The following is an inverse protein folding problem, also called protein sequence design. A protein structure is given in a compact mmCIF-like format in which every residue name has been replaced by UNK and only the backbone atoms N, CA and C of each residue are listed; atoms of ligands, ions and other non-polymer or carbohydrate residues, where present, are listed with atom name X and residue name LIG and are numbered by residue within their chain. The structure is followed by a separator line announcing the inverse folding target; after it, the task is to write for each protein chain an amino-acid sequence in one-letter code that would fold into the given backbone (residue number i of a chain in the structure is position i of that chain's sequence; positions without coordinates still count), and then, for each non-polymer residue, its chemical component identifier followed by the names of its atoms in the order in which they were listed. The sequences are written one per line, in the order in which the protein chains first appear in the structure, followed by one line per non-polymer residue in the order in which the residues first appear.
data_IF_071952851583
#
_entry.id   IF_071952851583
#
_cell.length_a   1.000
_cell.length_b   1.000
_cell.length_c   1.000
_cell.angle_alpha   90.00
_cell.angle_beta   90.00
_cell.angle_gamma   90.00
#
_symmetry.space_group_name_H-M   'P 1'
#
loop_
_entity.id
_entity.type
_entity.pdbx_description
1 polymer ?
#
# COMPACT_ATOMS: atom_id res chain seq x y z
N UNK A 1 -5.62 -20.67 -18.62
CA UNK A 1 -6.33 -20.89 -20.13
C UNK A 1 -7.28 -19.24 -20.20
N UNK A 2 -6.45 -18.94 -20.98
CA UNK A 2 -7.23 -17.48 -21.13
C UNK A 2 -8.34 -17.19 -22.21
N UNK A 3 -9.22 -16.91 -21.56
CA UNK A 3 -10.57 -16.76 -22.49
C UNK A 3 -10.79 -16.24 -23.30
N UNK A 4 -10.89 -16.65 -24.69
CA UNK A 4 -10.74 -15.22 -25.61
C UNK A 4 -12.27 -15.13 -25.96
N UNK A 5 -12.20 -13.19 -25.73
CA UNK A 5 -13.88 -13.07 -25.73
C UNK A 5 -13.99 -12.28 -27.45
N UNK A 6 -14.55 -13.11 -28.23
CA UNK A 6 -14.76 -12.37 -29.27
C UNK A 6 -15.69 -11.20 -28.96
N UNK A 7 -15.59 -10.36 -28.80
CA UNK A 7 -16.35 -9.04 -28.82
C UNK A 7 -15.49 -7.97 -28.37
N UNK A 8 -16.15 -6.53 -28.70
CA UNK A 8 -14.91 -5.50 -28.57
C UNK A 8 -14.53 -5.22 -27.03
N UNK A 9 -13.50 -5.01 -26.89
CA UNK A 9 -12.17 -4.68 -25.95
C UNK A 9 -13.55 -3.84 -24.76
N UNK A 10 -13.18 -4.86 -23.55
CA UNK A 10 -14.22 -4.44 -21.99
C UNK A 10 -13.18 -2.78 -21.80
N UNK A 11 -14.04 -2.17 -21.55
CA UNK A 11 -14.00 -0.71 -21.04
C UNK A 11 -13.69 -0.36 -19.55
N UNK A 12 -13.12 -0.37 -18.78
CA UNK A 12 -12.29 0.11 -17.82
C UNK A 12 -12.35 1.58 -17.07
N UNK A 13 -13.13 2.05 -16.33
CA UNK A 13 -12.82 3.79 -16.23
C UNK A 13 -12.21 3.63 -14.44
N UNK A 14 -11.54 4.44 -14.49
CA UNK A 14 -10.76 4.11 -12.86
C UNK A 14 -10.74 5.77 -13.34
N UNK A 15 -11.58 6.14 -11.91
CA UNK A 15 -11.57 7.42 -11.47
C UNK A 15 -10.36 7.72 -9.69
N UNK A 16 -9.51 8.09 -10.00
CA UNK A 16 -8.29 8.21 -8.94
C UNK A 16 -8.46 9.50 -8.09
N UNK A 17 -8.09 9.39 -6.82
CA UNK A 17 -7.91 11.02 -6.84
C UNK A 17 -6.01 10.81 -5.82
N UNK A 18 -5.48 9.89 -6.09
CA UNK A 18 -3.92 9.50 -5.72
C UNK A 18 -3.98 8.41 -6.05
N UNK A 19 -2.70 8.60 -7.02
CA UNK A 19 -2.16 7.43 -7.62
C UNK A 19 -1.02 7.11 -7.25
N UNK A 20 -0.02 6.25 -6.81
CA UNK A 20 1.43 5.72 -6.33
C UNK A 20 1.96 4.32 -7.31
N UNK A 21 3.02 3.80 -7.14
CA UNK A 21 3.64 3.16 -7.99
C UNK A 21 2.56 1.49 -7.84
N UNK A 22 2.30 1.47 -6.80
CA UNK A 22 1.85 0.25 -6.77
C UNK A 22 0.69 0.00 -6.83
N UNK A 23 -0.20 1.49 -7.46
CA UNK A 23 -1.65 1.39 -8.37
C UNK A 23 -0.85 1.22 -9.59
N UNK A 24 -0.06 1.47 -10.45
CA UNK A 24 0.54 1.54 -11.36
C UNK A 24 1.32 0.17 -11.87
N UNK A 25 1.35 -0.56 -10.67
CA UNK A 25 2.07 -1.74 -10.52
C UNK A 25 1.14 -3.41 -11.38
N UNK A 26 -0.56 -2.69 -10.37
CA UNK A 26 -1.76 -3.23 -11.17
C UNK A 26 -2.09 -2.95 -12.18
N UNK A 27 -2.27 -1.59 -12.78
CA UNK A 27 -2.56 -1.26 -13.99
C UNK A 27 -1.75 -1.77 -15.01
N UNK A 28 -0.62 -1.57 -15.21
CA UNK A 28 0.38 -2.65 -15.70
C UNK A 28 0.32 -3.78 -15.92
N UNK A 29 -0.31 -4.71 -14.69
CA UNK A 29 -1.21 -6.29 -15.04
C UNK A 29 -1.83 -6.08 -16.05
N UNK A 30 -3.10 -5.32 -15.37
CA UNK A 30 -4.67 -5.01 -16.46
C UNK A 30 -4.10 -5.14 -17.90
N UNK A 31 -2.95 -4.21 -18.08
CA UNK A 31 -2.72 -4.01 -19.55
C UNK A 31 -2.35 -5.16 -20.28
N UNK A 32 -2.08 -5.89 -19.49
CA UNK A 32 -1.54 -7.43 -20.29
C UNK A 32 -2.93 -8.59 -20.72
N UNK A 33 -4.13 -7.44 -20.33
CA UNK A 33 -5.50 -8.48 -20.25
C UNK A 33 -5.99 -7.62 -22.45
N UNK A 34 -6.63 -8.26 -22.34
CA UNK A 34 -7.51 -7.28 -24.21
C UNK A 34 -9.01 -6.31 -23.35
N UNK A 35 -8.62 -5.43 -22.61
CA UNK A 35 -9.32 -4.27 -22.27
C UNK A 35 -8.35 -2.70 -22.24
N UNK A 36 -9.74 -1.74 -22.26
CA UNK A 36 -9.21 -0.39 -22.44
C UNK A 36 -9.42 0.19 -21.21
N UNK A 37 -8.21 1.06 -20.95
CA UNK A 37 -8.24 1.21 -19.65
C UNK A 37 -8.55 3.02 -19.39
N UNK A 38 -9.31 3.88 -19.27
CA UNK A 38 -9.89 4.90 -19.09
C UNK A 38 -9.20 5.83 -17.58
N UNK A 39 -8.12 6.61 -17.33
CA UNK A 39 -7.73 6.83 -15.90
C UNK A 39 -7.96 8.32 -15.49
N UNK A 40 -9.10 8.97 -14.79
CA UNK A 40 -9.16 10.10 -14.47
C UNK A 40 -8.38 10.30 -13.21
N UNK A 41 -7.65 11.09 -12.91
CA UNK A 41 -6.85 11.31 -11.71
C UNK A 41 -6.52 12.40 -11.42
N UNK A 42 -6.48 12.66 -10.13
CA UNK A 42 -5.49 14.08 -8.96
C UNK A 42 -4.80 14.48 -10.13
N UNK A 43 -4.06 15.43 -10.14
CA UNK A 43 -2.29 16.01 -10.22
C UNK A 43 -1.55 15.42 -8.67
N UNK A 44 -0.45 15.09 -9.30
CA UNK A 44 0.52 14.18 -8.11
C UNK A 44 0.89 15.31 -7.22
N UNK A 45 0.75 14.34 -6.36
CA UNK A 45 1.36 15.09 -4.71
C UNK A 45 2.82 15.77 -4.94
N UNK A 46 2.75 17.19 -4.45
CA UNK A 46 4.04 17.37 -4.20
C UNK A 46 5.15 17.02 -3.07
N UNK A 47 4.38 16.49 -2.28
CA UNK A 47 4.98 15.62 -1.03
C UNK A 47 5.80 14.33 -1.10
N UNK A 48 4.94 13.23 -2.32
CA UNK A 48 5.51 12.45 -2.97
C UNK A 48 5.57 12.39 -5.01
N UNK A 49 6.79 13.27 -5.07
CA UNK A 49 6.62 13.24 -6.49
C UNK A 49 7.17 11.89 -6.97
N UNK A 50 5.88 10.98 -7.19
CA UNK A 50 6.06 10.24 -8.47
C UNK A 50 6.56 10.63 -9.26
N UNK A 51 7.14 9.54 -10.67
CA UNK A 51 6.76 9.80 -11.85
C UNK A 51 6.56 8.31 -12.46
N UNK A 52 5.23 8.61 -13.57
CA UNK A 52 4.30 7.49 -13.85
C UNK A 52 4.60 7.50 -15.47
N UNK A 53 4.91 6.44 -15.54
CA UNK A 53 4.20 5.86 -17.46
C UNK A 53 2.91 5.67 -17.89
N UNK A 54 2.23 5.75 -18.49
CA UNK A 54 0.80 5.46 -18.57
C UNK A 54 0.70 4.96 -20.21
N UNK A 55 1.77 4.68 -20.73
CA UNK A 55 1.50 3.85 -22.13
C UNK A 55 0.18 2.84 -22.27
N UNK A 56 -0.46 3.16 -23.47
CA UNK A 56 -1.49 2.61 -23.44
C UNK A 56 -2.77 2.69 -22.91
N UNK A 57 -2.80 3.48 -21.82
CA UNK A 57 -3.89 4.06 -21.14
C UNK A 57 -4.16 5.35 -20.97
N UNK A 58 -5.71 5.37 -21.42
CA UNK A 58 -6.56 6.97 -22.11
C UNK A 58 -6.31 7.46 -20.31
N UNK A 59 -5.29 8.22 -20.26
CA UNK A 59 -4.99 9.34 -19.17
C UNK A 59 -5.25 10.67 -19.18
N UNK A 60 -6.14 11.06 -18.55
CA UNK A 60 -6.62 12.86 -18.27
C UNK A 60 -6.80 12.97 -16.23
N UNK A 61 -6.41 14.36 -16.85
CA UNK A 61 -6.41 15.12 -15.10
C UNK A 61 -7.74 15.65 -15.17
N UNK A 62 -8.25 15.51 -13.52
CA UNK A 62 -9.31 15.94 -13.29
C UNK A 62 -9.50 17.35 -13.26
N UNK A 63 -8.68 18.13 -13.13
CA UNK A 63 -9.15 19.64 -13.55
C UNK A 63 -8.88 19.80 -15.04
N UNK A 64 -9.26 19.19 -16.08
CA UNK A 64 -8.97 19.23 -17.63
C UNK A 64 -11.07 19.45 -17.29
N UNK A 65 -11.28 18.91 -16.72
CA UNK A 65 -12.59 19.32 -16.45
C UNK A 65 -13.62 20.19 -15.70
N UNK A 66 -14.03 21.08 -16.72
CA UNK A 66 -14.24 22.84 -16.30
C UNK A 66 -15.67 22.72 -14.85
N UNK A 67 -16.40 21.14 -15.29
CA UNK A 67 -17.56 21.29 -13.87
C UNK A 67 -18.30 19.88 -13.81
N UNK A 68 -18.71 19.35 -13.11
CA UNK A 68 -19.22 18.13 -13.05
C UNK A 68 -19.91 17.24 -14.22
N UNK A 69 -20.86 18.40 -15.09
CA UNK A 69 -21.51 17.89 -15.92
C UNK A 69 -20.82 17.50 -17.24
N UNK A 70 -19.72 17.97 -17.58
CA UNK A 70 -18.34 17.59 -18.57
C UNK A 70 -17.98 16.77 -18.41
N UNK A 71 -17.43 15.85 -16.76
CA UNK A 71 -16.92 15.24 -16.92
C UNK A 71 -17.75 13.97 -16.89
N UNK A 72 -19.26 14.21 -16.51
CA UNK A 72 -20.24 12.95 -16.68
C UNK A 72 -20.33 12.34 -18.01
N UNK A 73 -20.31 13.80 -19.04
CA UNK A 73 -20.72 13.85 -20.37
C UNK A 73 -19.45 12.84 -20.71
N UNK A 74 -18.16 13.19 -20.74
CA UNK A 74 -17.16 12.26 -20.92
C UNK A 74 -17.36 11.07 -20.72
N UNK A 75 -17.76 10.46 -19.04
CA UNK A 75 -17.53 9.07 -18.63
C UNK A 75 -18.64 8.32 -19.13
N UNK A 76 -19.80 9.16 -20.20
CA UNK A 76 -20.58 8.57 -20.53
C UNK A 76 -20.05 8.46 -22.35
N UNK A 77 -19.44 8.94 -23.09
CA UNK A 77 -18.85 8.77 -24.17
C UNK A 77 -18.07 7.39 -23.96
N UNK A 78 -17.23 7.23 -23.18
CA UNK A 78 -16.43 6.38 -23.16
C UNK A 78 -17.39 4.77 -22.66
N UNK A 79 -18.41 4.66 -22.32
CA UNK A 79 -19.10 3.62 -22.27
C UNK A 79 -18.56 2.72 -21.63
N UNK A 80 -17.93 2.95 -20.28
CA UNK A 80 -17.62 1.47 -19.74
C UNK A 80 -17.83 0.76 -18.99
N UNK A 81 -17.64 -0.43 -18.90
CA UNK A 81 -18.16 -1.65 -18.69
C UNK A 81 -18.13 -1.78 -17.08
N UNK A 82 -17.08 -1.05 -16.40
CA UNK A 82 -17.00 -1.36 -15.07
C UNK A 82 -16.50 0.07 -14.20
N UNK A 83 -16.57 0.88 -13.29
CA UNK A 83 -15.69 1.77 -12.95
C UNK A 83 -15.61 1.62 -11.61
N UNK A 84 -14.00 2.23 -11.45
CA UNK A 84 -13.47 1.74 -9.89
C UNK A 84 -13.37 3.73 -9.67
N UNK A 85 -13.87 3.70 -8.23
CA UNK A 85 -13.33 4.70 -7.48
C UNK A 85 -12.84 4.90 -6.44
N UNK A 86 -11.87 6.07 -6.55
CA UNK A 86 -10.94 5.67 -4.84
C UNK A 86 -11.45 6.73 -4.30
N UNK A 87 -12.55 6.61 -2.97
CA UNK A 87 -12.92 7.02 -1.84
C UNK A 87 -13.87 7.66 -2.23
N UNK A 88 -14.31 8.47 -1.29
CA UNK A 88 -15.38 9.49 -1.26
C UNK A 88 -14.83 10.82 -1.51
N UNK A 89 -13.90 11.23 -1.79
CA UNK A 89 -13.86 13.28 -1.52
C UNK A 89 -14.11 13.70 -2.65
N UNK A 90 -13.90 13.51 -3.81
CA UNK A 90 -14.16 13.83 -4.92
C UNK A 90 -15.62 13.87 -5.55
N UNK A 91 -16.36 14.40 -5.38
CA UNK A 91 -18.25 15.17 -5.59
C UNK A 91 -18.53 14.61 -7.10
N UNK A 92 -17.33 14.95 -8.08
CA UNK A 92 -17.64 14.35 -9.16
C UNK A 92 -17.62 13.24 -9.93
N UNK A 93 -16.59 12.59 -9.12
CA UNK A 93 -16.59 10.90 -9.15
C UNK A 93 -17.69 10.07 -8.25
N UNK A 94 -18.07 10.78 -7.50
CA UNK A 94 -19.69 10.40 -6.85
C UNK A 94 -20.74 10.44 -7.54
N UNK A 95 -20.88 11.73 -8.47
CA UNK A 95 -21.53 11.92 -9.35
C UNK A 95 -21.73 10.83 -10.65
N UNK A 96 -20.97 10.50 -11.16
CA UNK A 96 -20.20 9.64 -12.02
C UNK A 96 -20.80 8.10 -12.12
N UNK A 97 -20.14 7.83 -10.70
CA UNK A 97 -20.98 6.56 -9.50
C UNK A 97 -22.45 6.38 -9.91
N UNK A 98 -23.34 7.36 -9.57
CA UNK A 98 -24.32 7.62 -9.35
C UNK A 98 -24.87 7.07 -10.61
N UNK A 99 -24.39 8.03 -11.31
CA UNK A 99 -25.06 7.54 -13.75
C UNK A 99 -24.96 6.80 -14.16
N UNK A 100 -24.03 5.95 -13.31
CA UNK A 100 -23.96 4.51 -13.68
C UNK A 100 -24.58 3.37 -12.56
N UNK A 101 -24.79 4.04 -11.89
CA UNK A 101 -24.87 2.63 -10.19
C UNK A 101 -25.91 1.53 -10.23
N UNK A 102 -27.01 1.58 -11.66
CA UNK A 102 -27.69 0.46 -12.08
C UNK A 102 -27.48 -0.35 -13.27
N UNK A 103 -26.58 -0.04 -14.12
CA UNK A 103 -26.54 -0.46 -15.21
C UNK A 103 -25.57 -1.08 -15.29
N UNK A 104 -24.36 -0.88 -14.69
CA UNK A 104 -22.80 -1.40 -14.50
C UNK A 104 -21.99 -1.76 -13.16
N UNK A 105 -21.39 -2.75 -12.95
CA UNK A 105 -20.11 -2.39 -11.76
C UNK A 105 -19.58 -1.05 -11.62
N UNK A 106 -20.31 -0.64 -10.05
CA UNK A 106 -19.72 0.55 -9.71
C UNK A 106 -18.88 0.12 -8.82
N UNK A 107 -17.54 0.51 -8.22
CA UNK A 107 -16.67 0.00 -7.39
C UNK A 107 -16.20 0.88 -6.62
N UNK A 108 -16.42 1.11 -5.49
CA UNK A 108 -15.58 1.59 -4.16
C UNK A 108 -14.42 1.52 -3.78
N UNK A 109 -13.18 1.90 -3.73
CA UNK A 109 -12.18 1.56 -2.80
C UNK A 109 -12.09 2.33 -1.87
N UNK A 110 -11.66 1.89 -0.55
CA UNK A 110 -11.81 2.63 0.69
C UNK A 110 -10.86 1.42 1.76
N UNK A 111 -9.93 2.38 2.17
CA UNK A 111 -8.57 1.88 3.18
C UNK A 111 -9.27 2.35 4.74
N UNK A 112 -10.55 2.76 4.88
CA UNK A 112 -10.84 3.55 6.00
C UNK A 112 -11.06 2.36 7.09
N UNK A 113 -10.64 2.11 8.33
CA UNK A 113 -10.59 1.22 9.32
C UNK A 113 -12.07 1.50 10.18
N UNK A 114 -12.72 0.94 10.69
CA UNK A 114 -13.41 1.18 12.20
C UNK A 114 -13.14 1.68 12.92
N UNK A 115 -13.37 2.81 13.53
CA UNK A 115 -12.85 3.46 14.72
C UNK A 115 -13.79 3.60 15.98
N UNK A 116 -14.70 3.52 15.43
CA UNK A 116 -16.16 3.55 16.38
C UNK A 116 -16.27 4.87 16.94
N UNK A 117 -16.36 6.20 15.99
CA UNK A 117 -16.16 7.32 16.39
C UNK A 117 -17.89 7.93 15.58
N UNK A 118 -17.91 8.79 16.12
CA UNK A 118 -19.78 9.54 16.43
C UNK A 118 -19.89 9.41 14.78
N UNK A 119 -18.94 10.22 13.85
CA UNK A 119 -18.94 10.44 12.64
C UNK A 119 -18.46 9.23 11.85
N UNK A 120 -18.27 7.97 12.47
CA UNK A 120 -18.62 6.87 11.29
C UNK A 120 -19.91 6.49 11.85
N UNK A 121 -19.85 6.37 13.32
CA UNK A 121 -21.51 5.79 13.11
C UNK A 121 -22.59 6.79 12.57
N UNK A 122 -22.76 8.03 12.29
CA UNK A 122 -23.48 8.98 11.93
C UNK A 122 -23.47 8.82 9.96
N UNK A 123 -22.04 8.53 9.48
CA UNK A 123 -21.70 8.14 8.03
C UNK A 123 -22.43 6.47 7.64
N UNK A 124 -22.57 5.76 8.82
CA UNK A 124 -23.40 4.32 8.54
C UNK A 124 -24.89 4.19 8.27
N UNK A 125 -25.16 5.36 9.29
CA UNK A 125 -26.64 5.56 8.97
C UNK A 125 -27.07 5.96 7.83
N UNK A 126 -26.32 7.28 7.39
CA UNK A 126 -26.83 8.35 5.75
C UNK A 126 -26.29 7.20 4.90
N UNK A 127 -25.61 6.01 4.72
CA UNK A 127 -24.98 5.32 3.69
C UNK A 127 -25.92 5.10 2.56
N UNK A 128 -27.11 4.33 2.99
CA UNK A 128 -28.36 4.36 1.86
C UNK A 128 -28.00 5.10 0.67
N UNK A 129 -28.41 6.40 1.17
CA UNK A 129 -28.49 7.68 0.78
C UNK A 129 -27.57 8.06 -0.14
N UNK A 130 -25.64 8.09 0.59
CA UNK A 130 -24.53 8.69 0.11
C UNK A 130 -23.58 7.87 -0.73
N UNK A 131 -23.51 6.34 -0.11
CA UNK A 131 -22.63 5.32 -0.88
C UNK A 131 -23.54 4.67 -1.32
N UNK A 132 -24.70 3.87 -0.56
CA UNK A 132 -24.87 2.70 -1.15
C UNK A 132 -25.63 2.70 -2.56
N UNK A 133 -26.26 4.01 -2.61
CA UNK A 133 -27.37 4.26 -4.17
C UNK A 133 -26.12 4.45 -5.28
N UNK A 134 -24.65 4.71 -4.64
CA UNK A 134 -23.93 5.16 -6.15
C UNK A 134 -22.86 3.47 -6.22
N UNK A 135 -22.27 2.80 -5.22
CA UNK A 135 -21.99 1.73 -5.77
C UNK A 135 -22.34 0.47 -5.38
N UNK A 136 -22.28 -0.59 -6.23
CA UNK A 136 -22.42 -1.67 -6.05
C UNK A 136 -21.79 -2.49 -5.17
N UNK A 137 -20.49 -2.47 -5.57
CA UNK A 137 -19.77 -3.04 -4.36
C UNK A 137 -18.24 -2.61 -3.43
N UNK A 138 -17.48 -2.98 -3.22
CA UNK A 138 -16.54 -1.96 -2.02
C UNK A 138 -15.16 -2.90 -2.24
N UNK A 139 -14.56 -2.22 -2.54
CA UNK A 139 -13.09 -2.98 -2.45
C UNK A 139 -12.15 -2.93 -1.33
N UNK A 140 -11.85 -3.47 -0.34
CA UNK A 140 -10.77 -2.75 0.82
C UNK A 140 -9.75 -3.59 0.89
N UNK A 141 -8.84 -3.33 1.56
CA UNK A 141 -7.30 -3.97 1.30
C UNK A 141 -7.73 -5.43 2.28
N UNK A 142 -8.08 -5.40 3.88
CA UNK A 142 -8.23 -6.34 4.37
C UNK A 142 -9.31 -6.52 5.52
N UNK A 143 -9.66 -7.24 6.38
CA UNK A 143 -10.52 -7.93 7.64
C UNK A 143 -10.53 -6.47 8.06
N UNK A 144 -9.82 -5.57 9.15
CA UNK A 144 -10.60 -4.39 9.29
C UNK A 144 -11.22 -2.95 8.30
N UNK A 145 -10.57 -3.01 7.74
CA UNK A 145 -11.65 -2.52 6.33
C UNK A 145 -13.32 -3.17 6.12
N UNK A 146 -13.20 -4.47 5.68
CA UNK A 146 -14.25 -5.29 5.51
C UNK A 146 -15.19 -5.10 6.91
N UNK A 147 -15.27 -5.45 7.91
CA UNK A 147 -15.88 -4.47 9.41
C UNK A 147 -16.39 -3.27 9.01
N UNK A 148 -16.02 -2.14 8.46
CA UNK A 148 -16.76 -0.87 8.01
C UNK A 148 -17.14 -1.12 7.10
N UNK A 149 -17.05 -1.78 5.98
CA UNK A 149 -18.03 -2.06 4.28
C UNK A 149 -19.30 -2.37 4.81
N UNK A 150 -19.00 -4.02 5.99
CA UNK A 150 -20.06 -4.20 6.47
C UNK A 150 -21.28 -3.80 7.36
N UNK A 151 -20.22 -2.40 8.25
CA UNK A 151 -21.47 -1.44 8.78
C UNK A 151 -22.00 -0.30 7.90
N UNK A 152 -21.08 -0.12 6.91
CA UNK A 152 -21.75 0.45 5.71
C UNK A 152 -23.21 0.05 4.86
N UNK A 153 -23.37 -1.15 5.39
CA UNK A 153 -23.98 -2.35 4.77
C UNK A 153 -23.89 -2.91 3.74
N UNK A 154 -23.01 -3.19 3.09
CA UNK A 154 -22.72 -4.33 2.45
C UNK A 154 -22.40 -5.58 2.78
N UNK A 155 -22.94 -6.29 2.06
CA UNK A 155 -22.93 -8.04 2.25
C UNK A 155 -21.61 -8.35 2.09
N UNK A 156 -21.14 -9.10 2.86
CA UNK A 156 -19.93 -9.61 2.18
C UNK A 156 -19.62 -10.50 0.89
N UNK A 157 -20.30 -11.17 -0.02
CA UNK A 157 -21.05 -10.60 -1.33
C UNK A 157 -20.86 -9.65 -2.40
N UNK A 158 -20.53 -8.45 -1.84
CA UNK A 158 -20.37 -7.17 -2.37
C UNK A 158 -19.16 -6.72 -1.98
N UNK A 159 -18.75 -7.06 -0.82
CA UNK A 159 -17.33 -6.43 -0.44
C UNK A 159 -16.08 -7.56 -1.07
N UNK A 160 -15.08 -7.14 -1.55
CA UNK A 160 -13.65 -7.68 -2.07
C UNK A 160 -12.75 -7.02 -1.21
N UNK A 161 -12.08 -8.19 -1.26
CA UNK A 161 -10.28 -7.29 -0.03
C UNK A 161 -9.44 -7.70 -1.25
N UNK A 162 -8.41 -7.16 -0.57
CA UNK A 162 -7.17 -7.71 -1.26
C UNK A 162 -6.53 -6.11 -2.40
N UNK A 163 -7.28 -5.22 -2.06
CA UNK A 163 -7.52 -4.05 -2.86
C UNK A 163 -5.97 -3.56 -3.16
N UNK A 164 -4.97 -3.34 -2.11
CA UNK A 164 -3.38 -2.86 -2.82
C UNK A 164 -2.55 -4.02 -2.22
N UNK A 165 -2.16 -3.97 -3.97
CA UNK A 165 -0.64 -4.96 -3.99
C UNK A 165 0.00 -4.01 -4.49
N UNK A 166 2.07 -4.58 -4.03
CA UNK A 166 2.87 -3.93 -4.40
C UNK A 166 3.22 -4.05 -5.58
N UNK A 167 4.18 -3.30 -6.33
CA UNK A 167 5.14 -3.62 -7.56
C UNK A 167 5.60 -4.92 -7.33
N UNK A 168 5.05 -6.09 -7.17
CA UNK A 168 5.95 -7.75 -6.30
C UNK A 168 6.96 -8.02 -7.23
N UNK A 169 6.67 -7.36 -8.80
CA UNK A 169 7.72 -7.84 -9.14
C UNK A 169 9.01 -7.26 -9.63
N UNK A 170 9.16 -5.59 -9.23
CA UNK A 170 10.27 -5.18 -9.04
C UNK A 170 10.72 -5.65 -7.34
N UNK A 171 9.93 -5.24 -6.65
CA UNK A 171 10.99 -5.90 -5.43
C UNK A 171 11.30 -7.37 -5.06
N UNK A 172 10.35 -8.49 -6.05
CA UNK A 172 11.00 -9.52 -6.17
C UNK A 172 12.31 -10.16 -6.93
N UNK A 173 12.72 -8.65 -7.62
CA UNK A 173 14.11 -9.36 -8.55
C UNK A 173 14.63 -8.38 -7.59
N UNK A 174 15.02 -7.58 -6.83
CA UNK A 174 15.52 -7.15 -5.94
C UNK A 174 15.93 -8.08 -4.76
N UNK A 175 15.04 -9.17 -4.48
CA UNK A 175 15.18 -10.20 -3.24
C UNK A 175 16.25 -11.21 -4.16
N UNK A 176 16.32 -11.53 -5.39
CA UNK A 176 16.77 -12.20 -6.58
C UNK A 176 18.30 -11.82 -6.65
N UNK A 177 17.78 -10.67 -6.80
CA UNK A 177 19.73 -10.10 -7.18
C UNK A 177 20.34 -10.04 -5.99
N UNK A 178 20.22 -9.79 -4.88
CA UNK A 178 20.43 -10.09 -3.71
C UNK A 178 20.99 -10.79 -2.52
N UNK A 179 20.07 -12.19 -2.65
CA UNK A 179 19.78 -13.22 -2.01
C UNK A 179 21.35 -14.08 -1.94
N UNK A 180 21.66 -14.10 -2.83
CA UNK A 180 23.52 -14.73 -2.93
C UNK A 180 23.67 -13.63 -1.79
N UNK A 181 24.05 -12.31 -2.21
CA UNK A 181 25.14 -11.57 -1.49
C UNK A 181 24.61 -11.73 0.09
N UNK A 182 23.58 -11.49 0.21
CA UNK A 182 22.97 -11.96 1.61
C UNK A 182 23.75 -12.69 2.12
N UNK A 183 23.78 -14.06 1.73
CA UNK A 183 23.60 -15.46 2.50
C UNK A 183 25.41 -15.60 2.62
N UNK A 184 26.02 -14.48 2.17
CA UNK A 184 27.50 -14.79 2.44
C UNK A 184 28.00 -13.62 3.31
N UNK A 185 27.37 -12.21 3.57
CA UNK A 185 27.37 -11.24 4.34
C UNK A 185 26.22 -10.77 4.52
N UNK A 186 25.35 -10.76 5.86
CA UNK A 186 24.05 -10.88 6.13
C UNK A 186 24.38 -8.90 6.76
N UNK A 187 23.60 -8.03 6.25
CA UNK A 187 24.01 -6.72 6.76
C UNK A 187 23.84 -6.43 8.01
N UNK A 188 23.99 -5.67 8.86
CA UNK A 188 23.66 -5.50 10.23
C UNK A 188 23.07 -3.60 10.05
N UNK A 189 21.56 -4.04 9.51
CA UNK A 189 21.30 -2.37 9.02
C UNK A 189 19.99 -2.61 9.03
N UNK A 190 19.29 -2.06 10.00
CA UNK A 190 17.99 -1.98 10.12
C UNK A 190 17.40 -0.65 8.77
N UNK A 191 16.49 -1.12 8.30
CA UNK A 191 15.83 0.39 7.30
C UNK A 191 14.64 0.64 7.44
N UNK A 192 14.27 2.04 7.80
CA UNK A 192 13.04 2.79 7.72
C UNK A 192 12.53 3.06 6.72
N UNK A 193 11.17 3.07 5.70
CA UNK A 193 10.98 3.71 4.71
C UNK A 193 9.44 4.38 4.91
N UNK A 194 9.26 5.75 4.93
CA UNK A 194 8.28 6.60 5.26
C UNK A 194 8.32 7.84 5.25
N UNK A 195 7.35 8.44 5.55
CA UNK A 195 6.70 9.99 5.61
C UNK A 195 7.77 10.15 6.66
N UNK A 196 8.25 11.41 7.03
CA UNK A 196 8.64 11.29 8.15
C UNK A 196 7.40 12.63 8.97
N UNK A 197 6.72 12.00 9.81
CA UNK A 197 5.46 12.64 10.27
C UNK A 197 5.44 11.82 11.65
N UNK A 198 4.45 12.34 12.79
CA UNK A 198 4.77 11.96 14.09
C UNK A 198 4.07 10.25 13.81
N UNK A 199 2.77 10.25 12.76
CA UNK A 199 1.93 9.21 13.05
C UNK A 199 2.55 7.88 12.32
N UNK A 200 4.09 8.48 11.86
CA UNK A 200 4.81 6.76 11.56
C UNK A 200 5.70 6.40 12.33
N UNK A 201 5.84 6.92 13.75
CA UNK A 201 6.19 6.38 14.78
C UNK A 201 7.94 6.54 15.22
N UNK A 202 8.76 7.57 13.93
CA UNK A 202 9.84 8.16 13.72
C UNK A 202 11.01 8.68 15.07
N UNK A 203 10.37 9.19 15.69
CA UNK A 203 10.44 10.08 16.78
C UNK A 203 10.88 8.40 18.25
N UNK A 204 10.04 7.62 18.01
CA UNK A 204 10.34 6.66 19.33
C UNK A 204 10.69 5.85 18.26
N UNK A 205 11.40 5.24 17.03
CA UNK A 205 11.97 4.53 16.15
C UNK A 205 13.59 5.01 16.83
N UNK A 206 13.73 6.53 16.73
CA UNK A 206 15.29 6.89 16.36
C UNK A 206 15.55 6.95 18.23
N UNK A 207 15.13 7.24 19.20
CA UNK A 207 14.98 7.10 19.96
C UNK A 207 15.45 5.64 20.98
N UNK A 208 14.44 4.52 20.11
CA UNK A 208 14.78 2.92 20.75
C UNK A 208 16.19 2.82 20.01
N UNK A 209 16.52 3.36 19.08
CA UNK A 209 17.79 3.19 18.78
C UNK A 209 18.97 3.55 19.20
N UNK A 210 18.82 4.89 19.75
CA UNK A 210 19.93 5.48 19.82
C UNK A 210 20.13 5.09 21.72
N UNK A 211 18.95 4.54 22.20
CA UNK A 211 19.13 3.93 23.64
C UNK A 211 19.81 2.47 23.94
N UNK A 212 19.05 1.65 23.00
CA UNK A 212 20.08 0.75 22.49
C UNK A 212 21.19 0.28 22.33
N UNK A 213 22.06 1.29 21.56
CA UNK A 213 22.96 1.50 20.92
C UNK A 213 24.05 2.05 22.42
N UNK A 214 23.60 2.66 22.97
CA UNK A 214 24.21 2.96 24.36
C UNK A 214 24.06 2.18 25.14
N UNK A 215 23.41 0.90 25.36
CA UNK A 215 23.45 -0.16 26.41
C UNK A 215 24.81 -1.07 26.14
N UNK A 216 25.06 -1.05 24.86
CA UNK A 216 26.22 -2.35 24.54
C UNK A 216 26.70 -1.89 23.56
N UNK A 217 28.06 -2.15 22.88
CA UNK A 217 28.22 -1.96 21.95
C UNK A 217 28.32 -3.18 20.76
N UNK A 218 27.50 -2.44 19.36
CA UNK A 218 27.07 -3.55 18.42
C UNK A 218 27.41 -2.74 16.78
N UNK A 219 27.22 -3.43 15.71
CA UNK A 219 27.58 -2.82 14.60
C UNK A 219 26.19 -2.32 13.79
N UNK A 220 25.72 -2.49 14.42
CA UNK A 220 24.04 -2.53 13.76
C UNK A 220 23.79 -1.06 13.37
N UNK A 221 23.43 -0.56 12.50
CA UNK A 221 22.69 0.82 11.80
C UNK A 221 21.11 0.57 11.70
N UNK A 222 21.02 2.43 11.53
CA UNK A 222 19.26 2.71 11.28
C UNK A 222 19.44 3.23 9.73
N UNK A 223 18.88 2.85 9.11
CA UNK A 223 18.86 3.80 7.81
C UNK A 223 17.67 4.23 7.64
N UNK A 224 17.31 5.33 7.41
CA UNK A 224 16.10 5.97 7.19
C UNK A 224 15.59 6.82 6.07
N UNK A 225 14.48 6.43 5.21
CA UNK A 225 14.50 6.64 3.94
C UNK A 225 12.90 7.57 3.50
N UNK A 226 12.80 8.44 3.19
CA UNK A 226 11.48 9.63 2.99
C UNK A 226 11.99 11.01 3.27
N UNK A 227 10.93 11.34 2.94
CA UNK A 227 10.73 13.23 4.00
C UNK A 227 9.37 13.50 4.23
N UNK A 228 9.24 14.69 4.62
CA UNK A 228 8.23 14.75 5.75
C UNK A 228 8.29 16.03 6.09
N UNK A 229 7.37 16.62 7.09
CA UNK A 229 7.30 17.99 8.09
C UNK A 229 8.51 17.53 8.81
N UNK A 230 8.58 16.73 9.64
CA UNK A 230 9.98 16.29 10.49
C UNK A 230 10.89 15.84 10.00
N UNK A 231 11.26 16.26 8.41
CA UNK A 231 12.56 15.97 7.94
C UNK A 231 13.59 16.77 8.32
N UNK A 232 13.32 18.17 9.09
CA UNK A 232 14.36 18.53 9.38
C UNK A 232 14.50 18.84 10.72
N UNK A 233 13.75 18.08 11.53
CA UNK A 233 14.03 17.76 12.95
C UNK A 233 14.90 16.30 13.61
N UNK A 234 15.12 15.59 11.84
CA UNK A 234 15.77 14.35 12.16
C UNK A 234 17.22 14.60 12.92
N UNK A 235 17.08 13.37 13.98
CA UNK A 235 18.35 13.22 14.85
C UNK A 235 19.64 12.88 14.23
N UNK A 236 20.65 13.62 14.63
CA UNK A 236 21.86 13.81 14.33
C UNK A 236 22.60 11.98 14.87
N UNK A 237 23.66 11.02 14.71
CA UNK A 237 23.40 10.11 15.07
C UNK A 237 24.60 9.15 14.40
N UNK A 238 25.89 8.96 14.71
CA UNK A 238 27.04 8.43 13.28
C UNK A 238 26.38 7.11 13.06
N UNK A 239 25.56 5.98 13.64
CA UNK A 239 25.21 5.12 12.99
C UNK A 239 23.36 5.29 12.74
N UNK A 240 23.03 6.62 12.76
CA UNK A 240 21.32 6.89 11.62
C UNK A 240 22.03 7.23 10.73
N UNK A 241 21.48 7.04 9.14
CA UNK A 241 21.69 7.71 8.31
C UNK A 241 20.36 8.15 7.62
N UNK A 242 19.89 9.43 6.95
CA UNK A 242 18.61 10.14 5.92
C UNK A 242 18.94 10.54 4.77
N UNK A 243 18.19 9.54 4.15
CA UNK A 243 18.50 9.50 2.78
C UNK A 243 17.35 10.56 1.96
N UNK A 244 16.39 11.15 2.44
CA UNK A 244 15.90 11.87 1.63
C UNK A 244 14.81 10.62 1.11
N UNK A 245 13.73 11.09 0.10
CA UNK A 245 13.02 10.51 -0.94
C UNK A 245 13.46 9.69 -1.84
N UNK A 246 13.52 8.65 -2.29
CA UNK A 246 13.89 7.79 -3.12
C UNK A 246 12.86 7.02 -3.96
N UNK A 247 12.97 7.25 -5.29
CA UNK A 247 11.64 6.14 -5.89
C UNK A 247 12.21 4.69 -5.95
N UNK A 248 10.81 3.88 -6.04
CA UNK A 248 10.89 2.32 -5.94
C UNK A 248 12.18 2.02 -6.71
N UNK A 249 11.63 2.22 -7.80
CA UNK A 249 12.95 1.75 -8.66
C UNK A 249 14.40 2.01 -8.87
N UNK A 250 14.94 2.56 -7.48
CA UNK A 250 16.14 3.27 -6.96
C UNK A 250 16.52 2.63 -5.91
N UNK A 251 16.09 1.92 -5.33
CA UNK A 251 16.61 1.17 -4.17
C UNK A 251 17.25 0.13 -3.91
N UNK A 252 17.83 -0.41 -5.17
CA UNK A 252 18.50 -1.70 -5.31
C UNK A 252 19.79 -1.35 -4.40
N UNK A 253 20.42 -0.51 -4.41
CA UNK A 253 21.82 -0.12 -3.39
C UNK A 253 21.25 -0.12 -1.99
N UNK A 254 20.34 0.27 -1.47
CA UNK A 254 19.32 0.23 -0.35
C UNK A 254 19.09 -1.15 0.10
N UNK A 255 18.36 -1.62 -0.91
CA UNK A 255 18.10 -2.92 -0.78
C UNK A 255 19.34 -4.18 -0.44
N UNK A 256 20.26 -3.88 -1.23
CA UNK A 256 21.19 -4.72 -0.73
C UNK A 256 22.55 -4.43 0.52
N UNK A 257 21.83 -3.12 1.06
CA UNK A 257 22.84 -3.01 2.19
C UNK A 257 22.48 -2.76 3.72
N UNK A 258 20.93 -3.34 3.24
CA UNK A 258 19.79 -3.60 4.18
C UNK A 258 19.53 -4.67 4.57
N UNK A 259 18.89 -4.98 5.99
CA UNK A 259 18.70 -6.28 6.11
C UNK A 259 17.09 -6.70 6.56
N UNK A 260 16.84 -5.52 7.97
CA UNK A 260 15.11 -6.05 8.54
C UNK A 260 14.62 -4.54 8.18
N UNK A 261 12.95 -4.68 8.28
CA UNK A 261 12.39 -3.46 7.80
C UNK A 261 11.57 -3.20 8.72
N UNK A 262 11.84 -1.75 9.19
CA UNK A 262 10.75 -1.66 9.78
C UNK A 262 9.59 -0.62 10.30
N UNK A 263 8.53 -0.91 10.36
CA UNK A 263 7.31 0.09 10.18
C UNK A 263 6.69 0.23 11.40
N UNK A 264 7.30 0.91 12.63
CA UNK A 264 6.77 1.26 13.70
C UNK A 264 5.34 1.99 13.97
N UNK A 265 4.51 2.60 12.71
CA UNK A 265 3.57 3.51 12.44
C UNK A 265 2.68 3.56 13.71
N UNK A 266 1.99 4.75 14.54
CA UNK A 266 1.07 4.76 15.19
C UNK A 266 -0.10 4.69 14.81
N UNK A 267 -0.22 5.11 12.91
CA UNK A 267 -1.33 4.95 12.50
C UNK A 267 -1.31 4.68 11.22
N UNK A 268 -1.39 3.04 10.70
CA UNK A 268 -1.11 2.62 8.93
C UNK A 268 -2.40 1.69 8.66
N UNK A 269 -3.43 2.57 8.49
CA UNK A 269 -4.66 1.78 7.31
C UNK A 269 -4.15 0.26 7.03
N UNK A 270 -3.03 0.70 6.13
CA UNK A 270 -2.99 -0.42 5.24
C UNK A 270 -1.47 -0.72 5.60
N UNK A 271 -0.43 0.16 5.19
CA UNK A 271 1.20 0.01 4.38
C UNK A 271 1.78 -1.02 3.92
N UNK A 272 1.45 -0.25 2.13
CA UNK A 272 2.18 -1.21 1.15
C UNK A 272 3.46 -1.12 1.67
N UNK A 273 4.01 -0.06 2.04
CA UNK A 273 5.46 -0.48 2.11
C UNK A 273 5.83 -2.24 2.70
N UNK A 274 4.79 -2.47 3.94
CA UNK A 274 5.40 -3.48 4.18
C UNK A 274 4.84 -4.68 3.70
N UNK A 275 4.22 -4.12 2.51
CA UNK A 275 4.09 -5.50 1.33
C UNK A 275 5.61 -5.94 0.20
N UNK A 276 6.12 -4.37 -0.36
CA UNK A 276 7.13 -4.54 -0.69
C UNK A 276 8.17 -4.70 0.07
N UNK A 277 8.59 -4.39 1.04
CA UNK A 277 9.52 -5.11 1.45
C UNK A 277 9.94 -6.40 2.04
N UNK A 278 8.50 -7.23 2.26
CA UNK A 278 8.77 -8.78 2.80
C UNK A 278 8.55 -9.20 1.00
N UNK A 279 7.91 -8.65 0.13
CA UNK A 279 8.04 -9.00 -1.35
C UNK A 279 9.83 -9.27 -1.68
N UNK A 280 10.83 -7.80 -0.90
CA UNK A 280 12.21 -7.82 -1.21
C UNK A 280 13.23 -9.06 -0.17
N UNK A 281 12.05 -9.63 0.08
CA UNK A 281 12.71 -10.85 1.35
C UNK A 281 13.59 -10.24 2.53
N UNK A 282 12.72 -9.15 3.30
CA UNK A 282 13.01 -8.47 4.67
C UNK A 282 12.18 -8.83 5.83
N UNK A 283 12.60 -9.83 6.52
CA UNK A 283 12.30 -9.41 7.87
C UNK A 283 12.29 -8.72 8.29
N UNK A 284 10.66 -8.41 9.69
CA UNK A 284 9.93 -7.07 9.15
C UNK A 284 9.90 -7.01 11.02
N UNK A 285 10.33 -5.57 12.03
CA UNK A 285 9.13 -5.15 12.47
C UNK A 285 8.35 -4.07 12.47
N UNK A 286 6.97 -4.47 12.93
CA UNK A 286 6.12 -3.80 12.46
C UNK A 286 4.58 -3.29 13.73
N UNK A 287 4.03 -2.44 13.69
CA UNK A 287 3.60 -2.11 15.04
C UNK A 287 2.47 -2.83 14.78
N UNK A 288 1.09 -2.88 15.67
CA UNK A 288 -0.01 -3.55 15.75
C UNK A 288 -0.95 -2.94 15.03
N UNK A 289 -0.52 -1.37 14.59
CA UNK A 289 -1.39 -0.52 13.97
C UNK A 289 -1.59 -0.78 12.43
N UNK A 290 -0.39 -1.00 12.42
CA UNK A 290 -0.08 -1.63 10.51
C UNK A 290 -1.12 -2.18 10.02
N UNK A 291 -1.79 -2.10 9.07
CA UNK A 291 -2.99 -3.22 8.73
C UNK A 291 -2.71 -4.24 8.16
N UNK A 292 -2.02 -4.15 7.12
CA UNK A 292 -1.13 -5.29 6.05
C UNK A 292 -0.41 -6.44 6.99
N UNK A 293 -0.27 -6.29 8.19
CA UNK A 293 0.51 -6.94 9.31
C UNK A 293 -0.48 -8.29 9.26
N UNK A 294 -1.89 -8.19 9.44
CA UNK A 294 -2.61 -9.11 9.41
C UNK A 294 -2.41 -10.22 8.46
N UNK A 295 -1.43 -10.19 7.19
CA UNK A 295 -1.55 -10.82 6.10
C UNK A 295 -0.08 -11.21 5.83
N UNK A 296 0.69 -10.60 5.99
CA UNK A 296 2.42 -10.16 5.87
C UNK A 296 2.91 -10.36 7.06
N UNK A 297 2.89 -10.79 8.24
CA UNK A 297 3.58 -10.81 9.31
C UNK A 297 2.78 -12.19 9.49
N UNK A 298 3.89 -13.37 10.04
CA UNK A 298 3.98 -14.51 10.77
C UNK A 298 4.67 -14.12 12.21
N UNK A 299 4.70 -14.12 13.62
CA UNK A 299 4.74 -13.39 15.33
C UNK A 299 6.40 -14.72 15.06
N UNK A 300 7.54 -14.13 15.53
CA UNK A 300 8.53 -15.60 15.40
C UNK A 300 8.79 -16.24 14.03
N UNK A 301 8.06 -16.03 12.68
CA UNK A 301 8.36 -16.72 11.64
C UNK A 301 9.48 -15.90 10.60
N UNK A 302 8.40 -14.80 10.37
CA UNK A 302 9.04 -13.34 9.55
C UNK A 302 9.54 -12.38 9.94
N UNK A 303 8.95 -11.64 11.49
CA UNK A 303 9.05 -10.47 12.22
C UNK A 303 8.09 -10.72 13.29
N UNK A 304 8.03 -9.36 14.01
CA UNK A 304 7.74 -9.27 15.25
C UNK A 304 6.86 -8.15 14.90
N UNK A 305 5.66 -8.26 15.78
CA UNK A 305 4.86 -7.09 16.00
C UNK A 305 5.06 -6.25 17.61
N UNK A 306 5.24 -4.85 17.56
CA UNK A 306 5.45 -4.18 18.60
C UNK A 306 4.52 -3.30 18.94
N UNK A 307 4.57 -2.84 20.03
CA UNK A 307 3.19 -1.48 20.38
C UNK A 307 3.46 -0.75 19.86
N UNK A 308 2.29 0.06 18.90
CA UNK A 308 2.37 1.26 18.99
C UNK A 308 2.75 2.10 19.45
N UNK A 309 3.33 3.36 19.37
CA UNK A 309 3.98 4.41 20.48
C UNK A 309 4.56 4.06 21.10
N UNK A 310 4.94 2.44 21.28
CA UNK A 310 6.16 2.00 23.12
C UNK A 310 7.53 2.52 22.33
N UNK A 311 8.16 3.10 22.56
CA UNK A 311 9.67 2.94 22.86
C UNK A 311 9.76 1.66 22.92
N UNK A 312 9.89 1.27 23.90
CA UNK A 312 10.33 0.08 25.06
C UNK A 312 9.54 -1.25 24.15
N UNK A 313 8.88 -1.15 23.41
CA UNK A 313 8.49 -2.32 22.62
C UNK A 313 9.15 -2.41 21.02
N UNK A 314 9.31 -0.97 20.66
CA UNK A 314 9.76 -1.11 19.81
C UNK A 314 11.63 -1.52 19.62
N UNK A 315 12.51 -1.13 21.27
CA UNK A 315 13.65 -1.01 21.37
C UNK A 315 13.81 -3.10 21.72
N UNK A 316 12.64 -3.55 22.04
CA UNK A 316 13.05 -5.11 22.32
C UNK A 316 12.88 -5.91 21.31
N UNK A 317 11.83 -5.36 19.91
CA UNK A 317 12.13 -5.85 18.40
C UNK A 317 13.33 -5.58 18.30
N UNK A 318 13.88 -4.37 18.36
CA UNK A 318 15.24 -4.08 17.80
C UNK A 318 16.47 -5.30 18.45
N UNK A 319 15.81 -5.36 19.33
CA UNK A 319 16.97 -6.12 20.54
C UNK A 319 17.13 -7.68 19.79
N UNK A 320 15.95 -8.23 19.48
CA UNK A 320 15.81 -9.78 19.39
C UNK A 320 16.27 -9.84 17.87
N UNK A 321 16.39 -9.04 16.99
CA UNK A 321 16.83 -8.91 15.57
C UNK A 321 18.35 -9.22 15.93
N UNK A 322 19.34 -8.18 16.82
CA UNK A 322 20.04 -8.08 17.14
C UNK A 322 21.41 -9.36 17.84
N UNK A 323 20.09 -10.35 18.41
CA UNK A 323 21.14 -11.79 18.79
C UNK A 323 20.32 -12.35 17.72
N UNK A 324 20.06 -12.38 16.72
CA UNK A 324 19.79 -13.74 15.80
C UNK A 324 21.15 -14.02 14.87
N UNK A 325 21.31 -15.34 14.63
CA UNK A 325 22.25 -15.47 13.69
C UNK A 325 21.77 -15.52 12.26
N UNK A 326 22.50 -15.25 11.42
CA UNK A 326 22.45 -14.66 9.69
C UNK A 326 21.85 -16.49 9.23
N UNK A 327 21.27 -17.57 9.51
CA UNK A 327 20.56 -18.87 9.19
C UNK A 327 19.28 -18.39 9.91
N UNK A 328 19.10 -18.13 11.05
CA UNK A 328 17.88 -17.20 11.36
C UNK A 328 16.98 -16.29 10.45
N UNK A 329 17.83 -15.20 10.24
CA UNK A 329 17.82 -14.02 9.38
C UNK A 329 17.22 -14.49 8.06
N UNK A 330 17.65 -15.59 7.60
CA UNK A 330 17.53 -15.63 6.11
C UNK A 330 16.40 -16.72 6.24
N UNK A 331 15.74 -16.89 6.63
CA UNK A 331 14.70 -18.39 7.24
C UNK A 331 13.70 -17.26 7.27
N UNK A 332 13.76 -16.46 7.89
CA UNK A 332 12.92 -15.43 8.06
C UNK A 332 12.56 -14.07 6.95
N UNK A 333 13.96 -14.28 6.15
CA UNK A 333 13.38 -13.57 4.99
C UNK A 333 13.09 -14.55 3.83
N UNK A 334 12.89 -16.14 3.85
CA UNK A 334 12.10 -16.58 2.75
C UNK A 334 11.47 -16.79 2.97
N UNK A 335 10.56 -16.76 4.35
CA UNK A 335 8.81 -16.64 5.11
C UNK A 335 8.90 -15.23 4.40
N UNK A 336 9.24 -14.33 4.31
CA UNK A 336 8.75 -13.00 3.90
C UNK A 336 8.24 -13.02 2.67
N UNK A 337 9.20 -13.71 1.72
CA UNK A 337 8.42 -13.69 0.17
C UNK A 337 7.53 -14.56 0.26
N UNK A 338 7.88 -15.80 0.77
CA UNK A 338 6.28 -16.44 0.81
C UNK A 338 5.32 -15.59 1.36
N UNK A 339 5.28 -15.08 1.76
CA UNK A 339 3.86 -14.05 2.55
C UNK A 339 3.37 -13.25 1.44
N UNK A 340 4.26 -12.51 0.57
CA UNK A 340 4.08 -11.62 -0.26
C UNK A 340 3.16 -12.16 -1.77
N UNK A 341 2.91 -13.76 -1.48
CA UNK A 341 2.58 -13.93 -2.65
C UNK A 341 0.86 -14.20 -2.68
N UNK A 342 0.54 -13.61 -1.17
CA UNK A 342 -0.60 -13.36 -0.73
C UNK A 342 -1.70 -12.49 -1.28
N UNK A 343 -1.20 -11.76 -1.61
CA UNK A 343 -1.48 -10.77 -3.04
C UNK A 343 -0.90 -9.77 -4.28
N UNK A 344 -1.30 -10.73 -5.49
CA UNK A 344 -0.21 -9.63 -6.39
C UNK A 344 -1.12 -9.27 -7.00
N UNK A 345 -0.51 -8.24 -7.96
CA UNK A 345 -1.24 -7.60 -9.53
C UNK A 345 -1.82 -8.45 -10.36
N UNK A 346 -1.55 -9.85 -10.39
CA UNK A 346 -2.52 -10.34 -11.07
C UNK A 346 -3.57 -10.70 -10.00
N UNK A 347 -3.50 -11.52 -9.04
CA UNK A 347 -4.66 -11.74 -8.08
C UNK A 347 -5.70 -10.65 -7.81
N UNK A 348 -5.16 -9.11 -8.04
CA UNK A 348 -6.02 -8.00 -8.07
C UNK A 348 -6.68 -8.06 -9.17
N UNK A 349 -6.24 -7.79 -10.60
CA UNK A 349 -6.64 -8.07 -11.97
C UNK A 349 -7.94 -8.74 -11.82
N UNK A 350 -7.27 -10.21 -11.95
CA UNK A 350 -8.21 -11.64 -11.41
C UNK A 350 -9.76 -11.08 -10.97
N UNK A 351 -9.57 -10.57 -9.98
CA UNK A 351 -10.50 -10.12 -9.15
C UNK A 351 -11.67 -8.81 -10.04
N UNK A 352 -10.96 -7.52 -10.30
CA UNK A 352 -11.57 -6.83 -11.00
C UNK A 352 -12.40 -7.32 -12.36
N UNK A 353 -11.67 -8.52 -13.21
CA UNK A 353 -12.10 -8.91 -14.37
C UNK A 353 -13.36 -9.74 -13.87
N UNK A 354 -13.27 -10.81 -12.93
CA UNK A 354 -14.04 -11.14 -12.01
C UNK A 354 -15.64 -10.81 -12.80
N UNK A 355 -15.90 -9.50 -12.39
CA UNK A 355 -16.87 -8.64 -12.17
C UNK A 355 -17.63 -7.55 -13.71
N UNK A 356 -17.05 -8.57 -14.76
CA UNK A 356 -16.80 -7.73 -15.69
C UNK A 356 -17.72 -9.08 -16.43
#
# INVERSE_FOLDING_TARGET
MTKVYKGSKKRILILYTEIAGYTVACLNELRKCEVEIYLIRWVVNKEAPFQFNFNDIHESTRDQYRNDIELIKYCKEIQPDIILVSGWLDKGYLKVARSFYYKIPTILTMDNNWKGSLRQFFSTWISPFFIRNKFSHVWVPGKKQQRFANKLGYSDEKIMTGFYSCDRELFHTYYKNNKELKSENYPKVFLFVGRYIQAKGIYNLWNAFIELDSEYENDWELWCVGTGEEFNNKVNHPKIKHFGFVQPENFEEIIQKTSVYILPSEFEPWGVSLHEFVSAGFPVIVSDKVGSSEIFVKEGENGFVVRAGSKDSIKEGLRKFMKMNKKELLLMSEESVSLSEKITPEIWVNKLISLL
#
